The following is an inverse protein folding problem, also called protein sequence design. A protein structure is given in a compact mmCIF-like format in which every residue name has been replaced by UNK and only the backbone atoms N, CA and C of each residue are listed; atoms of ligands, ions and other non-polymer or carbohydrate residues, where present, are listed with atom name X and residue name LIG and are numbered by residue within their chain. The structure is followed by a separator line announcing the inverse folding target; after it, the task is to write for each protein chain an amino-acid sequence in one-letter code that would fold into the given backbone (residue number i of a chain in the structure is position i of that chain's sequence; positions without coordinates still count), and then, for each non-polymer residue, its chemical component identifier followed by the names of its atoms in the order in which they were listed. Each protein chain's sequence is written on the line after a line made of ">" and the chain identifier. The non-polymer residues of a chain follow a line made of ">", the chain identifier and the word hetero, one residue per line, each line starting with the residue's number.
data_IF_028532381334
#
_entry.id   IF_028532381334
#
_cell.length_a   1.000
_cell.length_b   1.000
_cell.length_c   1.000
_cell.angle_alpha   90.00
_cell.angle_beta   90.00
_cell.angle_gamma   90.00
#
_symmetry.space_group_name_H-M   'P 1'
#
loop_
_entity.id
_entity.type
_entity.pdbx_description
1 polymer ?
#
# COMPACT_ATOMS: atom_id res chain seq x y z
N UNK A 1 0.50 24.36 18.66
CA UNK A 1 0.87 23.19 18.84
C UNK A 1 0.90 22.30 17.47
N UNK A 2 1.63 22.08 16.38
CA UNK A 2 1.58 21.53 15.60
C UNK A 2 1.91 20.35 15.83
N UNK A 3 1.86 19.10 15.98
CA UNK A 3 2.03 18.14 16.56
C UNK A 3 3.40 17.65 15.61
N UNK A 4 4.99 17.01 15.82
CA UNK A 4 5.43 15.99 15.23
C UNK A 4 4.59 15.23 14.47
N UNK A 5 3.71 14.35 14.79
CA UNK A 5 3.31 13.34 14.46
C UNK A 5 2.49 13.77 12.71
N UNK A 6 2.42 14.54 12.68
CA UNK A 6 2.43 14.97 11.57
C UNK A 6 3.37 15.28 10.23
N UNK A 7 4.36 15.91 10.72
CA UNK A 7 5.48 15.54 9.81
C UNK A 7 5.99 14.06 9.42
N UNK A 8 5.76 13.48 10.43
CA UNK A 8 6.17 11.37 10.18
C UNK A 8 5.26 11.03 9.12
N UNK A 9 3.84 11.25 8.69
CA UNK A 9 3.12 10.75 7.84
C UNK A 9 3.76 11.33 6.68
N UNK A 10 3.73 12.34 6.67
CA UNK A 10 4.73 13.18 5.18
C UNK A 10 5.63 12.47 4.72
N UNK A 11 6.72 12.24 5.44
CA UNK A 11 7.64 11.73 5.39
C UNK A 11 7.49 10.26 5.13
N UNK A 12 6.45 9.34 5.50
CA UNK A 12 6.42 7.85 5.36
C UNK A 12 5.88 7.73 3.71
N UNK A 13 5.06 8.77 3.57
CA UNK A 13 4.40 9.17 2.08
C UNK A 13 5.65 9.01 1.35
N UNK A 14 6.05 10.47 1.57
CA UNK A 14 7.63 10.30 0.84
C UNK A 14 8.42 9.25 0.35
N UNK A 15 8.78 8.53 1.14
CA UNK A 15 9.34 7.69 1.41
C UNK A 15 9.37 6.53 0.45
N UNK A 16 8.65 6.00 1.19
CA UNK A 16 7.48 5.00 -0.02
C UNK A 16 7.65 5.35 -1.61
N UNK A 17 7.00 6.39 -1.43
CA UNK A 17 6.84 6.47 -3.51
C UNK A 17 8.15 7.26 -3.86
N UNK A 18 9.29 7.56 -3.47
CA UNK A 18 10.55 7.75 -3.71
C UNK A 18 10.90 5.97 -3.85
N UNK A 19 10.95 5.50 -3.24
CA UNK A 19 11.36 3.94 -3.32
C UNK A 19 10.68 3.16 -4.48
N UNK A 20 9.51 3.19 -4.65
CA UNK A 20 8.71 2.66 -5.52
C UNK A 20 9.72 3.23 -7.03
N UNK A 21 9.68 4.36 -6.95
CA UNK A 21 10.23 5.34 -7.96
C UNK A 21 11.78 4.59 -8.21
N UNK A 22 12.89 4.78 -7.39
CA UNK A 22 13.77 4.08 -7.73
C UNK A 22 13.91 2.43 -8.39
N UNK A 23 13.22 2.04 -7.99
CA UNK A 23 12.61 0.27 -8.15
C UNK A 23 11.68 0.59 -9.58
N UNK A 24 11.68 1.57 -10.09
CA UNK A 24 11.30 1.26 -11.56
C UNK A 24 9.87 1.63 -11.52
N UNK A 25 9.29 1.97 -11.05
CA UNK A 25 7.66 1.81 -10.74
C UNK A 25 7.00 3.26 -11.16
N UNK A 26 5.77 3.09 -12.15
CA UNK A 26 5.57 4.74 -12.25
C UNK A 26 4.53 4.72 -11.27
N UNK A 27 5.13 5.91 -10.34
CA UNK A 27 4.23 6.75 -9.59
C UNK A 27 3.09 7.47 -9.47
N UNK A 28 2.64 7.46 -10.56
CA UNK A 28 1.63 8.41 -11.08
C UNK A 28 0.09 7.66 -11.08
N UNK A 29 -0.65 8.09 -10.76
CA UNK A 29 -2.32 7.17 -10.43
C UNK A 29 -2.93 6.31 -11.96
N UNK A 30 -2.75 5.54 -11.97
CA UNK A 30 -3.33 5.00 -13.01
C UNK A 30 -4.57 5.61 -13.82
N UNK A 31 -5.57 6.15 -12.71
CA UNK A 31 -7.09 6.16 -12.97
C UNK A 31 -7.20 7.87 -14.21
N UNK A 32 -5.49 8.64 -13.75
CA UNK A 32 -5.40 9.59 -14.48
C UNK A 32 -4.24 9.95 -15.52
N UNK A 33 -3.13 8.92 -15.45
CA UNK A 33 -2.09 8.47 -16.29
C UNK A 33 -2.26 7.21 -16.75
N UNK A 34 -2.46 6.89 -18.25
CA UNK A 34 -1.78 5.38 -18.94
C UNK A 34 -1.05 5.10 -18.71
N UNK A 35 -0.31 4.29 -17.89
CA UNK A 35 0.48 3.62 -17.64
C UNK A 35 0.93 3.97 -16.22
N UNK A 36 0.53 4.31 -15.57
CA UNK A 36 0.72 4.50 -14.29
C UNK A 36 0.16 3.32 -13.37
N UNK A 37 0.88 3.50 -12.28
CA UNK A 37 1.12 2.17 -11.17
C UNK A 37 0.32 2.06 -10.24
N UNK A 38 0.79 3.13 -9.51
CA UNK A 38 -0.11 3.30 -8.23
C UNK A 38 -1.10 4.52 -7.85
N UNK A 39 -1.74 3.39 -7.13
CA UNK A 39 -3.03 4.32 -5.89
C UNK A 39 -2.70 4.47 -4.92
N UNK A 40 -2.66 5.71 -4.69
CA UNK A 40 -2.15 6.18 -2.99
C UNK A 40 -4.11 6.05 -2.52
N UNK A 41 -3.84 6.39 -0.87
CA UNK A 41 -5.35 6.08 -0.01
C UNK A 41 -6.18 6.08 -1.17
N UNK A 42 -6.49 7.70 -1.33
CA UNK A 42 -8.05 8.09 -1.84
C UNK A 42 -7.72 7.70 -3.07
N UNK A 43 -6.81 7.67 -4.20
CA UNK A 43 -6.57 7.62 -5.02
C UNK A 43 -6.95 5.82 -5.86
N UNK A 44 -6.90 4.88 -4.51
CA UNK A 44 -7.41 3.68 -4.86
C UNK A 44 -8.93 3.35 -4.93
N UNK A 45 -9.87 4.40 -5.05
CA UNK A 45 -11.00 4.61 -4.77
C UNK A 45 -11.69 5.12 -6.11
N UNK A 46 -10.64 5.29 -6.85
CA UNK A 46 -10.96 5.46 -8.60
C UNK A 46 -11.41 4.36 -9.18
N UNK A 47 -10.81 4.07 -8.88
CA UNK A 47 -10.74 2.58 -9.80
C UNK A 47 -12.33 1.33 -9.15
N UNK A 48 -13.05 1.30 -10.01
CA UNK A 48 -14.49 0.32 -9.54
C UNK A 48 -14.13 -0.78 -9.04
N UNK A 49 -13.27 -1.31 -9.29
CA UNK A 49 -13.25 -3.13 -9.30
C UNK A 49 -12.60 -2.74 -7.43
N UNK A 50 -11.65 -1.85 -7.63
CA UNK A 50 -10.44 -1.61 -6.19
C UNK A 50 -12.13 -1.12 -5.29
N UNK A 51 -12.52 -0.07 -5.44
CA UNK A 51 -13.64 0.62 -4.86
C UNK A 51 -14.62 -0.21 -3.98
N UNK A 52 -15.58 -1.39 -5.05
CA UNK A 52 -15.89 -2.31 -4.88
C UNK A 52 -16.39 -3.21 -3.64
N UNK A 53 -14.84 -3.54 -3.63
CA UNK A 53 -14.21 -4.23 -2.53
C UNK A 53 -13.75 -3.66 -1.11
N UNK A 54 -12.91 -2.59 -1.28
CA UNK A 54 -12.42 -1.50 -0.44
C UNK A 54 -13.61 -0.54 -0.01
N UNK A 55 -14.74 -0.56 -0.14
CA UNK A 55 -16.00 0.22 -0.21
C UNK A 55 -14.92 1.63 -0.01
N UNK A 56 -14.96 1.96 1.40
CA UNK A 56 -14.41 3.60 1.52
C UNK A 56 -12.75 3.43 2.58
N UNK A 57 -12.31 2.09 2.71
CA UNK A 57 -11.25 2.05 3.21
C UNK A 57 -9.91 1.73 2.29
N UNK A 58 -8.99 2.49 2.45
CA UNK A 58 -7.61 2.57 1.70
C UNK A 58 -6.74 2.49 2.68
N UNK A 59 -5.69 1.20 2.10
CA UNK A 59 -4.44 1.56 2.54
C UNK A 59 -3.66 2.37 1.92
N UNK A 60 -2.30 2.37 2.26
CA UNK A 60 -1.30 3.46 2.17
C UNK A 60 -1.29 3.30 0.39
N UNK A 61 -1.05 1.86 0.11
CA UNK A 61 -0.68 2.10 -1.11
C UNK A 61 -1.05 0.75 -1.85
N UNK A 62 -1.60 0.89 -3.16
CA UNK A 62 -1.89 -0.28 -3.89
C UNK A 62 -0.63 -0.16 -5.19
N UNK A 63 -0.06 -0.98 -5.68
CA UNK A 63 0.48 -0.83 -6.47
C UNK A 63 -0.11 -2.07 -8.08
N UNK A 64 -0.11 -1.79 -8.89
CA UNK A 64 -1.22 -2.17 -9.81
C UNK A 64 0.01 -3.14 -11.05
N UNK A 65 0.60 -4.21 -10.58
CA UNK A 65 1.25 -5.13 -11.01
C UNK A 65 1.66 -5.40 -12.66
N UNK A 66 0.21 -5.60 -12.51
CA UNK A 66 -0.20 -6.54 -14.29
C UNK A 66 -1.78 -5.95 -14.04
N UNK A 67 -2.47 -5.41 -15.33
CA UNK A 67 -4.08 -5.99 -15.16
C UNK A 67 -4.90 -6.09 -13.59
N UNK A 68 -4.71 -7.35 -13.80
CA UNK A 68 -4.98 -8.12 -12.55
C UNK A 68 -4.60 -8.75 -11.16
N UNK A 69 -3.13 -7.98 -11.12
CA UNK A 69 -2.18 -8.47 -9.74
C UNK A 69 -1.74 -6.90 -9.12
N UNK A 70 -1.98 -7.46 -7.99
CA UNK A 70 -2.25 -6.10 -7.32
C UNK A 70 -1.46 -6.31 -5.87
N UNK A 71 -0.11 -5.18 -5.49
CA UNK A 71 0.44 -5.63 -4.20
C UNK A 71 0.11 -4.08 -3.26
N UNK A 72 -0.28 -4.71 -2.16
CA UNK A 72 -0.82 -3.84 -1.21
C UNK A 72 -0.15 -3.21 -0.07
N UNK A 73 0.33 -1.98 0.11
CA UNK A 73 1.38 -2.24 1.18
C UNK A 73 0.48 -1.08 2.26
N UNK A 74 0.50 -1.03 3.47
CA UNK A 74 0.41 -0.61 4.41
C UNK A 74 1.44 -0.01 5.46
N UNK A 75 0.89 1.07 6.02
CA UNK A 75 2.30 1.82 6.95
C UNK A 75 1.92 2.27 8.13
N UNK A 76 2.50 1.72 9.34
CA UNK A 76 2.37 2.41 10.33
C UNK A 76 3.33 3.39 10.91
N UNK A 77 3.23 3.79 12.20
CA UNK A 77 4.08 4.72 12.79
C UNK A 77 5.47 4.49 13.73
N UNK A 78 5.30 3.41 14.28
CA UNK A 78 5.89 2.84 15.48
C UNK A 78 6.40 1.76 14.96
N UNK A 79 7.49 1.28 14.91
CA UNK A 79 8.40 0.14 14.84
C UNK A 79 7.58 -0.94 15.48
N UNK A 80 7.23 -1.02 16.32
CA UNK A 80 6.61 -2.39 16.93
C UNK A 80 5.31 -2.84 16.40
N UNK A 81 4.58 -1.96 15.83
CA UNK A 81 3.29 -2.02 14.79
C UNK A 81 3.24 -2.82 13.42
N UNK A 82 4.54 -3.00 13.30
CA UNK A 82 4.78 -3.43 11.95
C UNK A 82 4.16 -4.64 11.53
N UNK A 83 3.85 -5.93 12.53
CA UNK A 83 3.03 -6.55 12.70
C UNK A 83 1.75 -6.64 11.75
N UNK A 84 1.32 -5.37 12.93
CA UNK A 84 -0.29 -4.64 12.86
C UNK A 84 -0.21 -4.86 10.87
N UNK A 85 1.04 -3.41 10.72
CA UNK A 85 1.01 -3.16 9.14
C UNK A 85 0.47 -4.35 8.33
N UNK A 86 1.45 -5.38 8.70
CA UNK A 86 1.12 -6.50 7.69
C UNK A 86 0.43 -7.49 8.11
N UNK A 87 -0.42 -7.40 8.76
CA UNK A 87 -2.03 -7.89 9.31
C UNK A 87 -3.07 -7.17 8.45
N UNK A 88 -3.03 -6.15 8.56
CA UNK A 88 -3.84 -5.14 7.73
C UNK A 88 -3.39 -5.01 6.47
N UNK A 89 -2.68 -5.64 5.76
CA UNK A 89 -2.17 -5.27 4.46
C UNK A 89 -2.95 -6.57 3.62
N UNK A 90 -2.79 -7.48 4.59
CA UNK A 90 -3.13 -8.94 4.27
C UNK A 90 -4.94 -9.70 4.87
N UNK A 91 -4.70 -9.58 5.88
CA UNK A 91 -5.94 -10.26 6.49
C UNK A 91 -6.96 -8.84 6.77
N UNK A 92 -6.89 -7.44 5.87
CA UNK A 92 -7.54 -6.91 6.07
C UNK A 92 -8.04 -6.16 4.57
N UNK A 93 -7.08 -5.79 4.22
CA UNK A 93 -7.47 -5.14 2.37
C UNK A 93 -7.12 -6.33 1.42
N UNK A 94 -6.25 -7.38 1.57
CA UNK A 94 -5.92 -8.35 0.32
C UNK A 94 -6.64 -9.19 0.33
N UNK A 95 -7.49 -9.84 1.42
CA UNK A 95 -8.51 -10.66 1.78
C UNK A 95 -9.81 -9.94 1.25
N UNK A 96 -10.05 -9.10 1.21
CA UNK A 96 -11.25 -8.00 0.51
C UNK A 96 -11.16 -7.90 -1.35
N UNK A 97 -9.70 -7.77 -1.65
CA UNK A 97 -9.62 -7.41 -2.95
C UNK A 97 -9.74 -8.82 -3.56
N UNK A 98 -9.02 -10.01 -2.77
CA UNK A 98 -9.20 -11.31 -3.45
C UNK A 98 -10.68 -11.96 -3.77
N UNK A 99 -11.39 -11.57 -3.13
CA UNK A 99 -12.78 -11.80 -3.19
C UNK A 99 -13.01 -11.11 -4.88
N UNK A 100 -12.51 -10.23 -5.66
CA UNK A 100 -12.73 -10.54 -7.02
C UNK A 100 -12.13 -10.76 -8.02
N UNK A 101 -13.27 -11.36 -8.46
CA UNK A 101 -13.05 -12.57 -9.96
C UNK A 101 -11.59 -11.90 -11.35
N UNK A 102 -11.67 -10.39 -10.72
CA UNK A 102 -10.99 -9.84 -11.60
C UNK A 102 -9.63 -9.34 -11.04
N UNK A 103 -9.58 -8.84 -10.22
CA UNK A 103 -8.21 -7.91 -9.61
C UNK A 103 -7.73 -9.39 -8.43
N UNK A 104 -6.75 -10.14 -8.19
CA UNK A 104 -5.86 -10.60 -6.58
C UNK A 104 -4.55 -9.72 -6.40
N UNK A 105 -5.05 -9.28 -5.13
CA UNK A 105 -3.78 -9.34 -4.21
C UNK A 105 -3.02 -10.20 -4.45
N UNK A 106 -1.85 -10.30 -4.49
CA UNK A 106 -1.04 -11.68 -5.00
C UNK A 106 0.40 -10.94 -3.60
N UNK A 107 0.59 -9.24 -4.10
CA UNK A 107 1.70 -9.30 -2.76
C UNK A 107 1.03 -8.24 -1.56
N UNK A 108 1.79 -8.44 -0.45
CA UNK A 108 2.08 -7.84 0.69
C UNK A 108 2.93 -7.21 1.84
N UNK A 109 2.63 -5.90 2.12
CA UNK A 109 3.97 -5.57 2.54
C UNK A 109 3.31 -4.45 4.11
N UNK A 110 3.81 -4.86 4.74
CA UNK A 110 3.98 -3.89 6.30
C UNK A 110 5.22 -2.71 6.25
N UNK A 111 4.80 -2.05 6.77
CA UNK A 111 6.10 -0.81 6.51
C UNK A 111 5.95 -0.16 7.82
N UNK A 112 6.93 -0.08 8.78
CA UNK A 112 6.98 0.69 9.76
C UNK A 112 8.31 1.59 10.11
N UNK A 113 7.85 3.01 10.79
CA UNK A 113 8.64 4.16 10.63
C UNK A 113 9.27 3.97 12.02
N UNK A 114 10.45 4.94 12.63
CA UNK A 114 11.17 5.63 13.68
C UNK A 114 11.03 7.37 13.50
N UNK A 115 10.59 7.82 14.67
CA UNK A 115 10.31 9.53 14.82
C UNK A 115 11.49 9.87 14.71
N UNK A 116 13.24 8.88 14.92
CA UNK A 116 14.60 10.01 14.80
C UNK A 116 14.90 9.99 14.02
N UNK A 117 14.89 8.61 12.82
CA UNK A 117 16.05 8.83 12.37
C UNK A 117 15.12 7.93 10.94
N UNK A 118 15.59 8.75 9.44
CA UNK A 118 15.55 8.38 8.15
C UNK A 118 15.70 6.50 7.61
N UNK A 119 15.91 5.81 9.32
CA UNK A 119 16.56 4.84 9.08
C UNK A 119 16.43 3.56 10.40
N UNK A 120 15.18 3.00 10.03
CA UNK A 120 15.34 1.74 10.10
C UNK A 120 13.61 1.18 9.20
N UNK A 121 13.53 0.41 8.22
CA UNK A 121 12.74 0.28 7.30
C UNK A 121 12.41 -1.23 7.13
N UNK A 122 11.97 -1.81 8.33
CA UNK A 122 11.65 -3.63 8.54
C UNK A 122 10.13 -3.10 7.46
N UNK A 123 10.44 -4.36 6.26
CA UNK A 123 9.41 -4.77 5.09
C UNK A 123 9.39 -6.12 5.60
N UNK A 124 8.42 -6.36 5.72
CA UNK A 124 7.59 -7.84 5.54
C UNK A 124 7.20 -7.78 4.83
N UNK A 125 7.16 -8.80 3.74
CA UNK A 125 6.34 -9.00 2.45
C UNK A 125 6.31 -10.41 2.58
N UNK A 126 4.67 -11.01 2.03
CA UNK A 126 4.42 -12.32 1.88
C UNK A 126 3.46 -12.62 0.35
N UNK A 127 4.23 -13.24 0.05
CA UNK A 127 3.56 -14.00 -1.53
C UNK A 127 2.25 -14.54 -1.20
N UNK A 128 1.09 -14.11 -1.32
CA UNK A 128 -0.20 -14.96 -0.95
C UNK A 128 -0.74 -16.13 -2.03
N UNK A 129 -0.82 -17.29 -1.73
CA UNK A 129 -1.13 -18.38 -2.44
C UNK A 129 -2.44 -18.48 -3.13
N UNK A 130 -2.85 -17.96 -4.39
CA UNK A 130 -4.27 -18.35 -4.63
C UNK A 130 -4.64 -20.02 -4.01
N UNK A 131 -5.85 -20.01 -3.34
CA UNK A 131 -6.51 -21.08 -3.05
C UNK A 131 -7.22 -21.31 -4.68
N UNK A 132 -7.18 -22.28 -4.90
CA UNK A 132 -7.81 -22.51 -6.50
C UNK A 132 -9.20 -22.99 -5.39
#
# INVERSE_FOLDING_TARGET
>A
MTSKAKHSEVDAYVYVKEKLKQLGWDTRNPVKVPGGQIYTQNQCLGEPEIKRWLDKKRPEYIVKVTETMLWVIECKRVRTEIGQALDEAENYYAARLNKSDILKALFVSGLAMTHSTQRVRLIKSTILRSKH
#
